data_IF_721550760292
#
_entry.id   IF_721550760292
#
_cell.length_a   1.000
_cell.length_b   1.000
_cell.length_c   1.000
_cell.angle_alpha   90.00
_cell.angle_beta   90.00
_cell.angle_gamma   90.00
#
_symmetry.space_group_name_H-M   'P 1'
#
loop_
_entity.id
_entity.type
_entity.pdbx_description
1 polymer ?
#
# COMPACT_ATOMS: atom_id res chain seq x y z
N UNK A 1 -5.20 -5.00 -11.74
CA UNK A 1 -4.51 -4.13 -10.78
C UNK A 1 -5.91 -2.73 -11.16
N UNK A 2 -6.36 -2.67 -10.07
CA UNK A 2 -7.59 -1.50 -9.95
C UNK A 2 -7.07 -0.22 -10.86
N UNK A 3 -5.93 0.44 -10.60
CA UNK A 3 -5.45 1.56 -11.65
C UNK A 3 -4.23 1.00 -12.65
N UNK A 4 -4.87 1.73 -13.94
CA UNK A 4 -3.70 1.70 -14.70
C UNK A 4 -2.37 2.90 -14.31
N UNK A 5 -1.54 1.74 -15.19
CA UNK A 5 -0.04 2.31 -14.62
C UNK A 5 0.09 4.11 -14.88
N UNK A 6 -0.48 4.60 -16.16
CA UNK A 6 -0.34 5.96 -15.99
C UNK A 6 -0.88 6.89 -15.18
N UNK A 7 -1.96 6.31 -14.42
CA UNK A 7 -2.63 7.02 -12.98
C UNK A 7 -1.81 6.82 -11.77
N UNK A 8 -1.14 5.69 -12.04
CA UNK A 8 -0.10 5.59 -10.70
C UNK A 8 0.97 6.62 -11.01
N UNK A 9 1.61 6.61 -12.10
CA UNK A 9 2.61 6.99 -12.46
C UNK A 9 2.74 8.82 -12.17
N UNK A 10 1.22 9.15 -12.35
CA UNK A 10 1.00 10.78 -12.39
C UNK A 10 0.60 10.50 -10.77
N UNK A 11 0.29 9.55 -9.69
CA UNK A 11 0.40 9.98 -8.24
C UNK A 11 1.66 9.82 -8.36
N UNK A 12 2.50 9.58 -8.48
CA UNK A 12 4.17 8.68 -7.97
C UNK A 12 4.45 10.14 -8.50
N UNK A 13 4.68 10.81 -9.67
CA UNK A 13 5.33 12.20 -10.19
C UNK A 13 4.35 13.18 -8.96
N UNK A 14 2.97 13.54 -8.50
CA UNK A 14 2.70 14.51 -7.53
C UNK A 14 3.24 14.18 -6.34
N UNK A 15 3.54 12.94 -5.26
CA UNK A 15 4.05 12.94 -4.77
C UNK A 15 5.42 12.52 -4.32
N UNK A 16 6.30 12.54 -5.60
CA UNK A 16 7.44 12.59 -5.31
C UNK A 16 7.64 14.21 -5.46
N UNK A 17 6.93 14.92 -6.55
CA UNK A 17 7.24 16.49 -6.76
C UNK A 17 6.62 17.36 -5.51
N UNK A 18 5.73 16.97 -4.91
CA UNK A 18 5.10 17.56 -4.19
C UNK A 18 4.24 18.67 -4.81
N UNK A 19 3.08 18.09 -5.73
CA UNK A 19 2.56 18.61 -6.92
C UNK A 19 1.13 18.47 -6.71
N UNK A 20 0.16 19.67 -6.53
CA UNK A 20 -1.22 19.22 -6.47
C UNK A 20 -1.59 18.56 -7.58
N UNK A 21 -2.00 17.35 -7.27
CA UNK A 21 -3.04 16.12 -8.35
C UNK A 21 -4.33 16.96 -8.70
N UNK A 22 -4.46 17.96 -8.15
CA UNK A 22 -5.73 18.45 -8.90
C UNK A 22 -5.22 19.46 -10.02
N UNK A 23 -4.18 20.13 -9.81
CA UNK A 23 -3.71 21.04 -10.71
C UNK A 23 -2.99 19.97 -11.98
N UNK A 24 -2.21 19.06 -11.79
CA UNK A 24 -1.70 18.61 -12.63
C UNK A 24 -2.37 17.62 -13.55
N UNK A 25 -4.17 17.25 -13.00
CA UNK A 25 -4.85 16.85 -13.92
C UNK A 25 -5.71 17.92 -14.63
N UNK A 26 -5.26 19.44 -14.70
CA UNK A 26 -6.18 19.92 -15.16
C UNK A 26 -5.54 20.77 -16.13
N UNK A 27 -3.72 20.69 -15.66
CA UNK A 27 -2.92 21.12 -16.59
C UNK A 27 -2.88 22.84 -16.21
N UNK A 28 -3.53 23.11 -14.74
CA UNK A 28 -3.28 24.17 -14.31
C UNK A 28 -1.67 24.59 -13.34
N UNK A 29 -0.66 24.10 -13.82
CA UNK A 29 1.02 24.42 -12.91
C UNK A 29 1.04 26.08 -13.66
N UNK A 30 1.52 25.85 -12.04
CA UNK A 30 2.44 27.40 -11.68
C UNK A 30 4.12 27.21 -12.53
N UNK A 31 4.24 28.47 -12.50
CA UNK A 31 5.96 28.28 -13.10
C UNK A 31 7.10 27.55 -12.10
N UNK A 32 6.78 27.53 -10.72
CA UNK A 32 7.27 26.83 -9.78
C UNK A 32 6.91 25.15 -9.52
N UNK A 33 5.93 25.09 -10.10
CA UNK A 33 5.20 23.39 -10.47
C UNK A 33 6.21 22.73 -11.56
N UNK A 34 6.67 23.68 -12.69
CA UNK A 34 7.13 22.93 -13.60
C UNK A 34 8.75 22.22 -13.67
N UNK A 35 8.98 23.17 -12.51
CA UNK A 35 10.88 22.85 -12.24
C UNK A 35 10.20 21.26 -11.17
N UNK A 36 9.62 21.31 -10.27
CA UNK A 36 9.31 20.83 -9.40
C UNK A 36 9.15 19.20 -10.78
N UNK A 37 8.22 19.12 -11.20
CA UNK A 37 7.55 18.06 -11.85
C UNK A 37 8.61 17.77 -12.97
N UNK A 38 9.66 18.77 -13.34
CA UNK A 38 10.81 17.76 -14.39
C UNK A 38 11.80 17.01 -13.33
N UNK A 39 12.36 17.92 -12.13
CA UNK A 39 12.42 17.25 -10.50
C UNK A 39 12.45 15.78 -10.49
N UNK A 40 11.11 15.84 -10.21
CA UNK A 40 10.49 14.30 -10.08
C UNK A 40 10.59 13.35 -10.78
N UNK A 41 9.99 13.81 -12.37
CA UNK A 41 10.51 13.29 -13.41
C UNK A 41 11.61 12.12 -13.74
N UNK A 42 12.89 12.78 -13.79
CA UNK A 42 14.47 12.87 -13.52
C UNK A 42 14.06 11.66 -12.43
N UNK A 43 14.01 12.01 -11.25
CA UNK A 43 13.99 10.48 -10.33
C UNK A 43 13.21 9.60 -10.20
N UNK A 44 12.30 9.52 -10.91
CA UNK A 44 11.11 8.76 -10.88
C UNK A 44 11.79 7.32 -12.39
N UNK A 45 12.23 8.40 -13.86
CA UNK A 45 12.77 7.65 -14.69
C UNK A 45 13.95 7.08 -14.64
N UNK A 46 14.76 7.38 -13.64
CA UNK A 46 16.26 6.80 -12.85
C UNK A 46 15.46 5.84 -12.12
N UNK A 47 14.83 5.29 -11.48
CA UNK A 47 14.19 4.29 -10.78
C UNK A 47 13.81 2.84 -11.49
N UNK A 48 14.40 2.05 -10.94
CA UNK A 48 13.91 0.36 -11.25
C UNK A 48 12.34 0.40 -10.56
N UNK A 49 11.53 0.87 -11.34
CA UNK A 49 10.21 0.64 -11.08
C UNK A 49 9.28 -0.12 -12.03
N UNK A 50 8.99 -1.25 -11.97
CA UNK A 50 8.24 -2.17 -13.30
C UNK A 50 6.96 -2.27 -12.68
N UNK A 51 6.17 -1.76 -13.56
CA UNK A 51 4.43 -1.70 -13.22
C UNK A 51 3.75 -2.80 -14.67
N UNK A 52 3.09 -3.50 -13.81
CA UNK A 52 2.28 -4.88 -14.49
C UNK A 52 0.89 -4.21 -14.40
N UNK A 53 -0.05 -4.16 -15.41
CA UNK A 53 -1.45 -3.56 -15.32
C UNK A 53 -2.23 -4.94 -15.60
N UNK A 54 -1.71 -6.27 -15.84
CA UNK A 54 -2.51 -7.28 -15.92
C UNK A 54 -3.90 -7.65 -14.90
N UNK A 55 -4.99 -8.08 -15.40
CA UNK A 55 -5.48 -8.32 -14.52
C UNK A 55 -6.18 -9.59 -14.27
N UNK A 56 -6.68 -9.99 -13.02
CA UNK A 56 -6.96 -11.44 -13.22
C UNK A 56 -5.59 -12.62 -12.67
N UNK A 57 -4.43 -11.51 -12.27
CA UNK A 57 -3.04 -12.71 -12.48
C UNK A 57 -3.46 -13.71 -11.24
N UNK A 58 -3.04 -15.01 -11.64
CA UNK A 58 -3.12 -15.77 -10.67
C UNK A 58 -1.71 -15.86 -9.97
N UNK A 59 -1.45 -16.42 -8.38
CA UNK A 59 -0.48 -16.33 -7.39
C UNK A 59 0.87 -17.20 -8.63
N UNK A 60 0.47 -18.07 -9.18
CA UNK A 60 1.66 -18.39 -10.59
C UNK A 60 2.30 -17.96 -11.55
N UNK A 61 1.30 -16.81 -11.90
CA UNK A 61 1.37 -15.97 -13.09
C UNK A 61 2.63 -14.87 -12.34
N UNK A 62 1.94 -14.15 -10.97
CA UNK A 62 3.07 -13.40 -9.98
C UNK A 62 4.48 -13.92 -10.16
N UNK A 63 4.03 -14.96 -9.52
CA UNK A 63 5.82 -16.12 -9.42
C UNK A 63 6.36 -16.02 -10.99
N UNK A 64 6.16 -16.42 -11.42
CA UNK A 64 6.25 -16.01 -13.10
C UNK A 64 7.16 -15.30 -13.60
N UNK A 65 6.68 -14.43 -13.21
CA UNK A 65 6.41 -12.60 -13.98
C UNK A 65 7.86 -11.88 -12.84
N UNK A 66 7.83 -12.02 -11.31
CA UNK A 66 8.59 -11.98 -10.67
C UNK A 66 9.81 -12.75 -10.50
N UNK A 67 10.09 -13.91 -11.05
CA UNK A 67 10.99 -14.22 -11.71
C UNK A 67 12.00 -14.22 -12.37
N UNK A 68 11.20 -14.15 -13.79
CA UNK A 68 11.69 -13.53 -14.54
C UNK A 68 12.58 -12.16 -14.45
N UNK A 69 11.83 -11.52 -14.03
CA UNK A 69 12.22 -9.91 -13.53
C UNK A 69 13.46 -10.11 -12.63
N UNK A 70 13.41 -10.51 -11.99
CA UNK A 70 14.24 -10.63 -11.13
C UNK A 70 16.15 -11.27 -11.06
N UNK A 71 15.30 -11.77 -12.64
CA UNK A 71 16.66 -12.71 -13.03
C UNK A 71 17.13 -11.29 -14.98
N UNK A 72 16.26 -10.78 -15.01
CA UNK A 72 16.66 -9.91 -16.26
C UNK A 72 17.31 -8.36 -15.41
N UNK A 73 16.78 -8.31 -13.97
CA UNK A 73 17.95 -7.17 -13.47
C UNK A 73 18.67 -7.27 -12.29
N UNK A 74 19.06 -8.39 -12.34
CA UNK A 74 20.39 -9.63 -11.62
C UNK A 74 19.34 -9.18 -9.90
N UNK A 75 17.94 -8.59 -9.96
CA UNK A 75 17.53 -8.85 -8.45
C UNK A 75 16.36 -7.89 -8.44
N UNK A 76 15.58 -7.95 -7.16
CA UNK A 76 14.21 -6.98 -7.01
C UNK A 76 14.42 -6.66 -5.25
N UNK A 77 14.29 -5.36 -5.37
CA UNK A 77 14.17 -4.95 -3.71
C UNK A 77 12.82 -5.38 -3.09
N UNK A 78 11.81 -5.18 -3.87
CA UNK A 78 10.66 -5.17 -3.15
C UNK A 78 9.53 -5.56 -4.51
N UNK A 79 8.51 -6.57 -3.90
CA UNK A 79 7.59 -6.93 -4.83
C UNK A 79 6.18 -6.31 -4.13
N UNK A 80 4.97 -5.39 -5.12
CA UNK A 80 4.32 -5.10 -4.50
C UNK A 80 3.04 -5.39 -5.01
N UNK A 81 1.67 -6.18 -4.57
CA UNK A 81 0.53 -6.66 -4.89
C UNK A 81 -0.54 -5.94 -4.85
N UNK A 82 -1.13 -5.23 -5.87
CA UNK A 82 -2.72 -4.05 -5.24
C UNK A 82 -3.26 -4.88 -6.25
N UNK A 83 -4.33 -5.47 -5.31
CA UNK A 83 -4.64 -5.94 -4.29
C UNK A 83 -5.05 -7.32 -3.94
N UNK A 84 -5.12 -7.97 -2.96
CA UNK A 84 -5.22 -9.80 -3.12
C UNK A 84 -6.65 -9.94 -3.55
N UNK A 85 -7.58 -9.35 -3.49
CA UNK A 85 -9.20 -9.86 -3.70
C UNK A 85 -9.21 -9.72 -5.55
N UNK A 86 -8.29 -8.60 -5.95
CA UNK A 86 -7.88 -8.60 -7.55
C UNK A 86 -7.48 -9.94 -8.10
N UNK A 87 -6.68 -10.90 -7.63
CA UNK A 87 -5.75 -12.15 -7.80
C UNK A 87 -7.21 -13.71 -8.72
N UNK A 88 -6.47 -13.61 -9.26
CA UNK A 88 -7.85 -15.05 -9.54
C UNK A 88 -7.38 -16.24 -8.99
N UNK A 89 -7.94 -17.25 -8.17
CA UNK A 89 -7.95 -18.27 -7.94
C UNK A 89 -7.47 -19.44 -9.00
N UNK A 90 -7.06 -20.21 -8.58
CA UNK A 90 -6.45 -21.45 -9.13
C UNK A 90 -7.46 -22.05 -9.80
N UNK A 91 -8.28 -22.51 -9.17
CA UNK A 91 -9.64 -23.62 -8.91
C UNK A 91 -10.79 -22.58 -9.89
N UNK A 92 -11.22 -23.19 -11.29
CA UNK A 92 -12.13 -22.79 -11.93
C UNK A 92 -13.42 -23.38 -11.14
N UNK A 93 -13.58 -23.31 -10.19
CA UNK A 93 -15.25 -23.80 -9.64
C UNK A 93 -15.91 -21.98 -8.85
N UNK A 94 -17.07 -22.62 -10.23
CA UNK A 94 -17.87 -21.24 -9.50
C UNK A 94 -18.50 -21.78 -8.27
N UNK A 95 -18.33 -21.37 -6.69
CA UNK A 95 -18.83 -21.63 -5.91
C UNK A 95 -18.65 -20.59 -4.89
N UNK A 96 -19.23 -20.39 -4.13
CA UNK A 96 -19.63 -19.36 -2.71
C UNK A 96 -18.04 -18.91 -2.10
N UNK A 97 -19.01 -17.86 -1.21
CA UNK A 97 -17.78 -17.24 -0.09
C UNK A 97 -16.98 -18.45 0.61
N UNK A 98 -17.71 -19.62 0.79
CA UNK A 98 -16.14 -20.22 1.38
C UNK A 98 -15.24 -20.59 0.77
N UNK A 99 -15.19 -20.56 -0.84
CA UNK A 99 -14.41 -20.69 -1.82
C UNK A 99 -13.69 -19.34 -2.10
N UNK A 100 -14.22 -18.57 -1.54
CA UNK A 100 -13.33 -17.48 -1.79
C UNK A 100 -12.40 -16.95 -0.55
N UNK A 101 -12.27 -17.86 0.44
CA UNK A 101 -11.62 -17.51 1.60
C UNK A 101 -10.23 -18.64 1.43
N UNK A 102 -10.62 -19.73 0.90
CA UNK A 102 -10.12 -20.91 0.65
C UNK A 102 -8.83 -20.51 -0.75
N UNK A 103 -9.41 -19.24 -1.52
CA UNK A 103 -8.58 -18.80 -2.71
C UNK A 103 -7.63 -17.76 -1.80
N UNK A 104 -8.17 -17.14 -1.35
CA UNK A 104 -6.98 -15.94 -0.66
C UNK A 104 -6.26 -16.54 0.50
N UNK A 105 -6.51 -17.58 1.09
CA UNK A 105 -5.42 -18.56 1.75
C UNK A 105 -3.96 -19.16 0.89
N UNK A 106 -4.44 -19.85 0.03
CA UNK A 106 -3.74 -20.04 -1.11
C UNK A 106 -2.78 -19.21 -2.00
N UNK A 107 -3.06 -17.81 -2.46
CA UNK A 107 -2.55 -16.94 -2.80
C UNK A 107 -1.53 -16.07 -1.67
N UNK A 108 -2.09 -16.28 -0.43
CA UNK A 108 -1.27 -15.78 0.94
C UNK A 108 -0.10 -16.47 1.33
N UNK A 109 -0.48 -17.80 0.82
CA UNK A 109 0.89 -18.80 0.85
C UNK A 109 1.77 -18.89 0.22
N UNK A 110 1.18 -18.50 -1.39
CA UNK A 110 2.25 -18.97 -2.37
C UNK A 110 2.85 -17.37 -2.54
N UNK A 111 2.38 -16.51 -2.38
CA UNK A 111 3.03 -15.02 -1.65
C UNK A 111 3.98 -15.13 -0.80
N UNK A 112 3.66 -15.66 0.37
CA UNK A 112 4.92 -15.78 0.98
C UNK A 112 5.65 -16.80 1.05
N UNK A 113 6.06 -17.38 0.05
CA UNK A 113 6.54 -18.80 -1.02
C UNK A 113 7.47 -18.15 -1.70
N UNK A 114 7.10 -17.42 -2.78
CA UNK A 114 7.65 -16.44 -3.25
C UNK A 114 8.73 -15.47 -2.48
N UNK A 115 8.57 -14.73 -1.46
CA UNK A 115 9.04 -13.69 -1.11
C UNK A 115 10.44 -14.03 -0.92
N UNK A 116 10.18 -15.23 0.23
CA UNK A 116 11.00 -16.33 0.75
C UNK A 116 12.20 -16.49 -0.62
N UNK A 117 11.42 -17.27 -1.34
CA UNK A 117 12.25 -18.35 -2.60
C UNK A 117 13.51 -17.03 -3.32
N UNK A 118 12.76 -15.63 -3.51
CA UNK A 118 13.33 -14.48 -3.87
C UNK A 118 14.16 -13.28 -3.25
N UNK A 119 14.39 -14.03 -1.55
CA UNK A 119 14.58 -13.52 -0.58
C UNK A 119 14.32 -11.74 -0.80
N UNK A 120 13.02 -11.47 -1.01
CA UNK A 120 13.05 -10.18 -1.27
C UNK A 120 11.24 -9.61 -0.66
N UNK A 121 11.34 -8.78 -0.03
CA UNK A 121 10.14 -8.28 0.89
C UNK A 121 9.06 -8.30 -0.04
N UNK A 122 7.80 -8.87 0.40
CA UNK A 122 6.17 -8.31 -0.92
C UNK A 122 5.57 -8.10 0.48
N UNK A 123 4.68 -6.82 -0.15
CA UNK A 123 3.88 -5.67 0.17
C UNK A 123 2.10 -6.61 -0.46
N UNK A 124 1.90 -6.82 0.32
CA UNK A 124 0.33 -6.94 -0.35
C UNK A 124 -1.14 -6.42 0.26
N UNK A 125 -1.53 -5.25 -0.58
CA UNK A 125 -2.75 -4.58 -0.39
C UNK A 125 -3.93 -5.89 0.22
N UNK A 126 -4.52 -5.19 1.06
CA UNK A 126 -6.21 -6.02 1.33
C UNK A 126 -6.96 -5.43 1.85
N UNK A 127 -8.44 -5.39 0.78
CA UNK A 127 -9.82 -4.53 1.34
C UNK A 127 -9.94 -5.07 2.58
N UNK A 128 -10.23 -4.23 3.34
CA UNK A 128 -11.37 -4.65 4.84
C UNK A 128 -12.71 -4.96 4.55
N UNK A 129 -13.06 -5.41 5.19
CA UNK A 129 -15.08 -5.72 5.59
C UNK A 129 -15.87 -4.41 6.05
N UNK A 130 -16.64 -4.16 5.36
CA UNK A 130 -17.02 -3.13 5.80
C UNK A 130 -18.30 -2.77 6.91
N UNK A 131 -18.20 -3.78 7.49
CA UNK A 131 -18.54 -3.85 8.84
C UNK A 131 -17.60 -3.08 9.79
N UNK A 132 -16.37 -2.41 9.29
CA UNK A 132 -15.25 -1.57 10.14
C UNK A 132 -16.10 -0.63 9.82
N UNK A 133 -16.82 -0.06 9.19
CA UNK A 133 -17.80 1.25 8.85
C UNK A 133 -19.31 1.79 9.81
N UNK A 134 -19.61 0.55 10.64
CA UNK A 134 -20.70 0.27 11.03
C UNK A 134 -20.55 0.55 13.11
N UNK A 135 -19.02 0.45 13.11
CA UNK A 135 -18.55 0.35 14.55
C UNK A 135 -18.64 1.92 15.08
N UNK A 136 -18.88 1.93 15.92
CA UNK A 136 -18.66 3.75 16.73
C UNK A 136 -17.39 3.92 16.28
N UNK A 137 -15.79 3.13 17.10
CA UNK A 137 -14.50 2.96 16.20
C UNK A 137 -14.35 2.46 15.07
N UNK A 138 -13.72 3.23 14.12
CA UNK A 138 -13.83 2.93 12.85
C UNK A 138 -12.16 2.70 12.36
N UNK A 139 -11.31 2.42 13.46
CA UNK A 139 -10.08 2.00 13.52
C UNK A 139 -9.69 0.24 13.48
N UNK A 140 -9.49 -0.13 12.27
CA UNK A 140 -9.62 -1.59 11.69
C UNK A 140 -8.99 -2.16 13.07
N UNK A 141 -8.94 -3.34 13.48
CA UNK A 141 -8.81 -4.46 13.77
C UNK A 141 -8.67 -5.65 12.69
N UNK A 142 -7.51 -6.48 13.09
CA UNK A 142 -7.25 -8.20 12.51
C UNK A 142 -9.05 -8.91 12.17
N UNK A 143 -9.92 -8.62 12.97
CA UNK A 143 -11.21 -9.27 12.46
C UNK A 143 -11.66 -8.29 10.62
N UNK A 144 -11.39 -7.33 10.82
CA UNK A 144 -11.60 -6.81 9.49
C UNK A 144 -11.18 -7.21 7.99
N UNK A 145 -10.36 -7.65 8.53
CA UNK A 145 -9.65 -8.37 7.07
C UNK A 145 -10.59 -9.59 6.77
N UNK A 146 -10.91 -9.19 5.38
CA UNK A 146 -11.96 -9.67 4.68
C UNK A 146 -11.35 -11.29 4.58
N UNK A 147 -12.25 -12.74 4.73
CA UNK A 147 -11.80 -13.62 4.73
C UNK A 147 -10.04 -14.17 4.73
N UNK A 148 -10.04 -13.81 6.25
CA UNK A 148 -8.45 -13.44 6.41
C UNK A 148 -7.83 -14.40 7.38
N UNK A 149 -8.74 -15.51 7.59
CA UNK A 149 -7.31 -16.36 8.94
C UNK A 149 -5.97 -16.79 8.38
N UNK A 150 -6.02 -16.86 7.28
CA UNK A 150 -4.87 -17.57 6.61
C UNK A 150 -3.71 -16.03 6.25
N UNK A 151 -4.44 -14.73 6.00
CA UNK A 151 -3.78 -13.75 5.76
C UNK A 151 -2.86 -13.65 7.22
N UNK A 152 -3.99 -13.29 8.43
CA UNK A 152 -3.51 -13.50 9.23
C UNK A 152 -2.18 -14.17 10.17
N UNK A 153 -2.13 -15.41 9.56
CA UNK A 153 -1.02 -17.01 9.87
C UNK A 153 -0.19 -16.48 9.25
N UNK A 154 -0.26 -16.14 8.00
CA UNK A 154 1.25 -16.15 6.82
C UNK A 154 1.92 -14.70 7.05
N UNK A 155 1.45 -13.72 7.33
CA UNK A 155 2.17 -12.72 6.95
C UNK A 155 3.28 -12.07 8.61
N UNK A 156 3.84 -11.92 8.35
CA UNK A 156 4.89 -11.20 8.97
C UNK A 156 4.75 -9.64 9.83
N UNK A 157 4.21 -9.12 9.35
CA UNK A 157 3.75 -7.27 9.27
C UNK A 157 2.07 -7.22 9.27
N UNK A 158 1.46 -7.12 9.37
CA UNK A 158 0.01 -6.57 9.24
C UNK A 158 -0.10 -4.77 9.91
N UNK A 159 -0.31 -4.18 8.81
CA UNK A 159 -0.15 -2.36 9.22
C UNK A 159 -1.83 -2.18 8.66
N UNK A 160 -2.51 -1.38 9.08
CA UNK A 160 -3.65 -0.86 8.82
C UNK A 160 -3.62 0.64 8.90
N UNK A 161 -4.36 1.42 8.03
CA UNK A 161 -4.07 2.76 7.63
C UNK A 161 -5.50 3.24 8.32
N UNK A 162 -5.34 4.05 9.16
CA UNK A 162 -6.64 4.92 9.91
C UNK A 162 -6.49 6.45 9.76
N UNK A 163 -7.64 7.30 9.27
CA UNK A 163 -8.02 8.51 9.03
C UNK A 163 -9.09 8.91 9.74
N UNK A 164 -8.90 9.70 10.26
CA UNK A 164 -9.91 10.10 11.66
C UNK A 164 -11.06 11.05 10.42
N UNK A 165 -10.13 11.77 9.70
CA UNK A 165 -10.67 13.29 9.15
C UNK A 165 -11.68 12.86 7.95
N UNK A 166 -11.72 11.34 7.39
CA UNK A 166 -12.65 10.64 7.01
C UNK A 166 -14.04 10.55 7.14
N UNK A 167 -13.44 9.67 8.65
CA UNK A 167 -15.18 9.61 8.88
C UNK A 167 -15.44 10.72 10.08
N UNK A 168 -14.78 11.72 10.32
CA UNK A 168 -15.28 12.59 11.52
C UNK A 168 -14.80 14.31 10.38
N UNK A 169 -15.68 15.00 9.91
CA UNK A 169 -15.24 16.36 9.40
C UNK A 169 -14.95 17.08 10.72
N UNK A 170 -14.98 17.00 11.91
CA UNK A 170 -14.63 17.96 13.27
C UNK A 170 -13.50 17.49 13.59
N UNK A 171 -12.78 16.72 12.55
CA UNK A 171 -12.01 15.80 13.79
C UNK A 171 -10.60 16.96 13.79
N UNK A 172 -10.43 16.81 15.18
CA UNK A 172 -8.84 17.66 15.66
C UNK A 172 -7.43 17.26 15.00
N UNK A 173 -7.87 15.99 14.56
CA UNK A 173 -6.44 15.54 13.70
C UNK A 173 -6.16 15.64 12.25
N UNK A 174 -7.27 16.70 11.85
CA UNK A 174 -6.85 16.42 10.43
C UNK A 174 -5.22 16.82 9.99
N UNK A 175 -5.55 16.08 8.49
CA UNK A 175 -4.24 16.02 7.60
C UNK A 175 -3.42 15.43 8.66
N UNK A 176 -3.72 13.94 9.40
CA UNK A 176 -2.99 13.08 9.78
C UNK A 176 -3.24 11.67 9.44
N UNK A 177 -2.60 10.69 9.83
CA UNK A 177 -2.87 9.48 9.60
C UNK A 177 -2.36 8.51 10.37
N UNK A 178 -3.07 7.59 11.38
CA UNK A 178 -2.52 6.43 11.86
C UNK A 178 -2.20 5.35 11.08
N UNK A 179 -1.20 4.67 11.46
CA UNK A 179 -0.20 3.35 10.79
C UNK A 179 -0.76 2.73 12.27
N UNK A 180 -1.40 1.75 11.70
CA UNK A 180 -1.64 0.79 13.31
C UNK A 180 -0.75 -0.78 13.30
N UNK A 181 0.02 -1.10 13.87
CA UNK A 181 0.46 -2.22 13.52
C UNK A 181 0.22 -2.99 14.10
N UNK A 182 -0.93 -3.73 13.89
CA UNK A 182 -1.37 -4.96 14.08
C UNK A 182 -0.67 -5.81 14.47
N UNK A 183 0.02 -6.47 14.14
CA UNK A 183 0.72 -8.23 13.96
C UNK A 183 1.99 -7.31 13.79
N UNK A 184 2.86 -7.60 14.62
CA UNK A 184 4.75 -7.82 14.04
C UNK A 184 5.25 -9.08 14.86
N UNK A 185 5.74 -9.68 14.18
CA UNK A 185 6.51 -11.50 14.90
C UNK A 185 7.78 -10.77 15.26
N UNK A 186 8.37 -9.16 15.09
CA UNK A 186 9.79 -9.40 14.93
C UNK A 186 9.81 -8.01 16.02
N UNK A 187 8.98 -7.66 16.57
CA UNK A 187 8.60 -6.12 17.36
C UNK A 187 7.51 -5.90 18.07
N UNK A 188 7.17 -4.91 18.38
CA UNK A 188 6.36 -4.54 18.88
C UNK A 188 4.50 -4.30 18.16
N UNK A 189 3.52 -4.17 18.76
CA UNK A 189 2.41 -3.91 17.93
C UNK A 189 2.28 -2.56 18.70
N UNK A 190 1.73 -1.42 17.82
CA UNK A 190 1.48 -0.38 18.05
C UNK A 190 1.08 0.87 16.96
N UNK A 191 1.19 2.13 17.05
CA UNK A 191 0.42 3.19 16.12
C UNK A 191 1.63 4.33 15.85
N UNK A 192 2.14 4.44 14.99
CA UNK A 192 2.43 5.30 13.91
C UNK A 192 1.74 6.75 13.61
N UNK A 193 2.03 7.43 14.09
CA UNK A 193 1.36 8.86 13.66
C UNK A 193 1.94 9.38 12.38
N UNK A 194 1.48 10.09 11.50
CA UNK A 194 1.85 10.39 9.95
C UNK A 194 1.12 11.90 9.68
N UNK A 195 1.70 12.63 9.28
CA UNK A 195 0.91 14.02 8.54
C UNK A 195 0.43 13.48 7.15
N UNK A 196 -0.52 13.10 6.64
CA UNK A 196 -1.39 12.97 4.85
C UNK A 196 -1.22 14.24 4.49
N UNK A 197 -0.64 14.75 3.49
CA UNK A 197 -0.62 15.76 2.36
C UNK A 197 -1.65 15.41 1.51
N UNK A 198 -2.69 15.28 1.71
CA UNK A 198 -3.85 14.80 1.07
C UNK A 198 -3.85 15.27 -0.78
N UNK A 199 -3.20 16.64 -0.98
CA UNK A 199 -3.33 17.11 -2.15
C UNK A 199 -1.78 16.93 -3.22
N UNK A 200 -1.18 16.07 -2.07
CA UNK A 200 -0.06 15.59 -2.86
C UNK A 200 -0.37 14.03 -2.78
N UNK A 201 -1.51 13.58 -2.77
CA UNK A 201 -1.11 11.66 -2.03
C UNK A 201 -0.04 11.36 -1.33
N UNK A 202 0.61 12.27 -0.30
CA UNK A 202 1.57 12.13 0.16
C UNK A 202 1.72 12.00 1.68
N UNK A 203 2.71 10.66 2.56
CA UNK A 203 2.54 10.69 4.07
C UNK A 203 3.87 11.01 4.26
N UNK A 204 4.23 12.03 5.77
CA UNK A 204 5.34 12.65 5.91
C UNK A 204 5.28 12.32 7.41
N UNK A 205 6.54 12.08 7.91
CA UNK A 205 6.94 12.48 9.29
C UNK A 205 6.00 13.02 10.05
N UNK A 206 4.98 12.57 11.40
CA UNK A 206 4.65 13.75 11.78
C UNK A 206 5.89 14.54 13.15
N UNK A 207 5.62 15.86 12.69
CA UNK A 207 6.45 16.67 13.28
C UNK A 207 5.86 16.80 15.10
N UNK A 208 5.67 16.14 15.74
CA UNK A 208 5.17 16.65 17.16
C UNK A 208 5.56 17.57 17.68
N UNK A 209 5.03 19.02 17.65
CA UNK A 209 5.45 20.62 18.52
C UNK A 209 6.18 20.35 19.79
N UNK A 210 6.86 19.39 19.95
CA UNK A 210 8.04 19.28 21.62
C UNK A 210 8.99 18.92 20.78
N UNK A 211 9.60 19.28 19.85
CA UNK A 211 11.35 18.94 20.06
C UNK A 211 12.10 20.61 20.83
N UNK A 212 11.78 19.77 22.39
CA UNK A 212 12.54 20.69 23.54
C UNK A 212 14.20 20.23 22.73
N UNK A 213 14.95 21.08 22.26
CA UNK A 213 16.25 21.28 22.25
C UNK A 213 16.97 20.54 23.93
N UNK A 214 16.67 19.55 24.11
CA UNK A 214 17.66 19.48 25.40
C UNK A 214 19.36 19.11 24.83
N UNK A 215 20.06 20.46 24.47
CA UNK A 215 21.26 20.39 24.61
C UNK A 215 21.91 19.84 26.16
N UNK A 216 22.49 18.89 26.50
CA UNK A 216 23.42 18.63 27.35
C UNK A 216 24.14 17.01 27.84
N UNK A 217 25.15 16.84 27.42
CA UNK A 217 26.30 15.93 27.79
C UNK A 217 26.67 14.60 26.77
#
# INVERSE_FOLDING_TARGET
MEMGATQLATRMIGSVGRLDQHRMRNGNLEDEDWARLTTALGRLNDAPIYIDEAAGLTSFDVRARARRLHRQTGGLGLIVVDYLQLMAGTSSSRGGSENRATEISEISRSLKSLAKELNVPLVALSQLNRSVEQRPDKRPVMSDLRESGAIEQDADLILFIYRDEVYNPDSEDKGTAEIIIAKQRNGPIGRVRLTFLGHHTRFENFASGNAHMGDDY
#
